data_IF_349568630236
#
_entry.id   IF_349568630236
#
_cell.length_a   1.000
_cell.length_b   1.000
_cell.length_c   1.000
_cell.angle_alpha   90.00
_cell.angle_beta   90.00
_cell.angle_gamma   90.00
#
_symmetry.space_group_name_H-M   'P 1'
#
loop_
_entity.id
_entity.type
_entity.pdbx_description
1 polymer ?
#
# COMPACT_ATOMS: atom_id res chain seq x y z
N UNK A 1 23.03 -9.78 6.87
CA UNK A 1 21.99 -10.52 7.69
C UNK A 1 22.39 -9.91 8.86
N UNK A 2 23.10 -9.06 9.34
CA UNK A 2 23.25 -7.89 10.97
C UNK A 2 21.75 -7.29 10.93
N UNK A 3 22.15 -6.81 10.03
CA UNK A 3 20.54 -5.27 9.75
C UNK A 3 19.06 -6.06 9.62
N UNK A 4 18.81 -7.23 9.64
CA UNK A 4 17.50 -7.97 9.64
C UNK A 4 17.67 -8.86 10.61
N UNK A 5 18.61 -8.99 11.43
CA UNK A 5 18.46 -10.24 12.59
C UNK A 5 18.38 -11.68 12.35
N UNK A 6 18.18 -11.98 13.21
CA UNK A 6 17.64 -13.53 13.11
C UNK A 6 18.49 -14.32 12.95
N UNK A 7 18.24 -15.96 12.71
CA UNK A 7 19.39 -16.90 12.11
C UNK A 7 18.96 -17.37 11.14
N UNK A 8 20.05 -17.06 10.26
CA UNK A 8 19.98 -17.30 9.02
C UNK A 8 20.31 -19.03 8.40
N UNK A 9 19.83 -19.71 8.01
CA UNK A 9 20.02 -21.32 7.53
C UNK A 9 20.39 -21.52 6.37
N UNK A 10 21.27 -21.45 5.53
CA UNK A 10 21.08 -21.80 3.88
C UNK A 10 19.84 -23.04 3.55
N UNK A 11 19.27 -22.87 2.85
CA UNK A 11 18.39 -23.63 2.23
C UNK A 11 19.23 -24.72 1.08
N UNK A 12 17.98 -25.68 0.93
CA UNK A 12 18.73 -26.75 -0.23
C UNK A 12 18.65 -26.27 -1.75
N UNK A 13 17.36 -25.40 -1.76
CA UNK A 13 17.71 -24.77 -2.95
C UNK A 13 17.10 -23.52 -3.49
N UNK A 14 17.98 -22.88 -4.65
CA UNK A 14 17.69 -21.64 -5.08
C UNK A 14 16.27 -20.60 -4.75
N UNK A 15 16.21 -19.75 -5.12
CA UNK A 15 15.27 -18.91 -5.17
C UNK A 15 15.17 -17.66 -5.73
N UNK A 16 14.05 -17.55 -7.14
CA UNK A 16 13.49 -16.49 -7.67
C UNK A 16 15.08 -16.14 -8.60
N UNK A 17 15.58 -17.23 -9.32
CA UNK A 17 16.92 -17.04 -10.03
C UNK A 17 18.34 -16.92 -9.40
N UNK A 18 18.13 -16.56 -7.99
CA UNK A 18 19.35 -16.86 -7.07
C UNK A 18 19.55 -17.69 -6.57
N UNK A 19 21.31 -18.55 -6.86
CA UNK A 19 21.15 -19.99 -7.15
C UNK A 19 21.59 -20.44 -5.31
N UNK A 20 21.91 -19.29 -4.39
CA UNK A 20 22.08 -19.61 -2.87
C UNK A 20 20.61 -19.00 -1.98
N UNK A 21 20.27 -19.60 -1.53
CA UNK A 21 18.88 -19.36 -0.64
C UNK A 21 19.37 -19.35 0.81
N UNK A 22 18.90 -18.40 1.70
CA UNK A 22 19.36 -18.23 2.56
C UNK A 22 17.78 -18.15 3.77
N UNK A 23 17.13 -19.06 4.55
CA UNK A 23 15.97 -18.85 5.36
C UNK A 23 16.50 -19.10 6.40
N UNK A 24 15.45 -17.58 7.42
CA UNK A 24 14.75 -17.40 8.73
C UNK A 24 13.93 -17.73 9.01
N UNK A 25 13.17 -18.81 10.17
CA UNK A 25 11.98 -18.69 10.76
C UNK A 25 11.53 -17.97 11.97
N UNK A 26 10.52 -17.21 12.16
CA UNK A 26 10.16 -17.26 13.36
C UNK A 26 9.23 -18.37 14.05
N UNK A 27 8.75 -18.33 15.02
CA UNK A 27 8.13 -19.47 16.00
C UNK A 27 6.65 -18.89 15.59
N UNK A 28 5.89 -18.11 15.48
CA UNK A 28 4.94 -17.40 14.99
C UNK A 28 4.73 -18.36 13.36
N UNK A 29 5.39 -19.01 12.73
CA UNK A 29 5.05 -19.62 11.37
C UNK A 29 5.35 -18.03 10.17
N UNK A 30 6.39 -17.27 10.64
CA UNK A 30 6.81 -16.42 10.04
C UNK A 30 8.12 -16.94 8.75
N UNK A 31 8.56 -16.40 7.36
CA UNK A 31 9.20 -17.27 6.96
C UNK A 31 10.05 -16.19 6.09
N UNK A 32 11.04 -15.73 6.04
CA UNK A 32 11.79 -14.55 5.97
C UNK A 32 13.17 -15.57 4.86
N UNK A 33 13.03 -15.15 3.15
CA UNK A 33 13.99 -15.58 2.46
C UNK A 33 15.17 -14.52 2.02
N UNK A 34 16.27 -15.11 1.73
CA UNK A 34 17.23 -13.99 1.41
C UNK A 34 18.11 -14.75 0.14
N UNK A 35 18.47 -14.48 -1.31
CA UNK A 35 18.39 -14.74 -2.38
C UNK A 35 19.61 -14.09 -2.60
N UNK A 36 21.09 -14.70 -2.84
CA UNK A 36 22.55 -14.30 -3.25
C UNK A 36 22.93 -14.93 -4.73
N UNK A 37 23.79 -14.18 -5.02
CA UNK A 37 24.53 -14.69 -6.58
C UNK A 37 24.14 -14.74 -7.72
N UNK A 38 23.22 -14.37 -7.78
CA UNK A 38 22.26 -14.30 -9.15
C UNK A 38 23.40 -14.39 -10.28
N UNK A 39 23.23 -15.07 -11.56
CA UNK A 39 24.43 -15.12 -12.40
C UNK A 39 24.61 -13.96 -13.47
N UNK A 40 23.93 -12.98 -13.41
CA UNK A 40 23.35 -11.75 -13.65
C UNK A 40 23.93 -10.72 -13.43
N UNK A 41 23.85 -10.64 -11.94
CA UNK A 41 24.36 -9.87 -10.89
C UNK A 41 24.75 -10.50 -9.44
N UNK A 42 25.78 -10.84 -9.87
CA UNK A 42 26.48 -12.15 -8.71
C UNK A 42 26.88 -11.06 -7.36
N UNK A 43 26.63 -9.79 -6.81
CA UNK A 43 26.81 -8.85 -5.75
C UNK A 43 25.45 -8.31 -5.58
N UNK A 44 24.34 -9.00 -6.35
CA UNK A 44 22.83 -8.48 -5.91
C UNK A 44 22.27 -9.44 -4.47
N UNK A 45 21.80 -8.58 -3.63
CA UNK A 45 21.19 -9.56 -2.36
C UNK A 45 19.73 -8.99 -2.66
N UNK A 46 18.89 -10.15 -2.70
CA UNK A 46 17.62 -10.00 -2.49
C UNK A 46 16.81 -11.00 -1.43
N UNK A 47 15.87 -9.72 -0.58
CA UNK A 47 14.97 -9.74 0.69
C UNK A 47 13.92 -9.91 0.52
N UNK A 48 12.74 -10.82 0.99
CA UNK A 48 11.74 -11.33 1.07
C UNK A 48 11.34 -11.63 2.42
N UNK A 49 11.15 -11.03 3.59
CA UNK A 49 10.67 -11.16 4.40
C UNK A 49 9.11 -11.08 4.84
N UNK A 50 8.49 -11.72 5.14
CA UNK A 50 6.95 -12.24 5.36
C UNK A 50 6.60 -11.15 6.81
N UNK A 51 5.65 -10.74 6.73
CA UNK A 51 5.11 -9.21 7.55
C UNK A 51 5.18 -10.49 8.52
N UNK A 52 4.99 -11.29 9.20
CA UNK A 52 5.27 -12.31 10.50
C UNK A 52 6.72 -11.95 11.05
N UNK A 53 7.75 -11.49 10.35
CA UNK A 53 9.08 -11.76 10.73
C UNK A 53 9.14 -9.74 10.76
N UNK A 54 8.50 -9.12 10.18
CA UNK A 54 8.75 -7.86 10.35
C UNK A 54 7.99 -7.01 11.85
N UNK A 55 6.83 -7.91 11.56
CA UNK A 55 5.81 -7.05 12.92
C UNK A 55 6.55 -7.34 14.36
N UNK A 56 7.44 -7.38 14.54
CA UNK A 56 7.89 -7.42 15.89
C UNK A 56 8.98 -6.54 16.36
N UNK A 57 9.48 -5.70 14.79
CA UNK A 57 10.19 -4.94 14.83
C UNK A 57 9.74 -3.83 15.47
N UNK A 58 10.37 -2.84 16.34
CA UNK A 58 10.30 -1.70 16.87
C UNK A 58 10.00 -0.44 15.44
N UNK A 59 9.67 0.19 15.32
CA UNK A 59 9.52 1.41 14.37
C UNK A 59 10.93 1.93 13.73
N UNK A 60 11.71 2.37 14.91
CA UNK A 60 13.24 2.18 14.74
C UNK A 60 14.29 1.43 13.94
N UNK A 61 13.81 0.08 14.13
CA UNK A 61 14.47 -0.85 13.47
C UNK A 61 13.99 -0.86 12.10
N UNK A 62 12.64 -0.68 11.32
CA UNK A 62 11.98 -0.61 10.37
C UNK A 62 13.05 0.54 9.87
N UNK A 63 12.79 1.89 10.53
CA UNK A 63 13.45 2.87 9.98
C UNK A 63 14.84 3.24 9.58
N UNK A 64 15.93 2.18 10.51
CA UNK A 64 17.30 1.89 10.22
C UNK A 64 17.24 1.38 8.71
N UNK A 65 16.40 0.10 8.80
CA UNK A 65 16.73 -0.43 7.66
C UNK A 65 16.33 0.00 6.65
N UNK A 66 15.60 0.83 6.57
CA UNK A 66 15.05 1.50 5.14
C UNK A 66 15.83 2.70 4.70
N UNK A 67 16.54 3.20 5.69
CA UNK A 67 17.77 3.95 5.76
C UNK A 67 18.68 2.94 5.37
N UNK A 68 19.14 2.55 5.57
CA UNK A 68 20.33 1.40 5.30
C UNK A 68 20.09 0.66 3.80
N UNK A 69 19.23 0.13 3.33
CA UNK A 69 18.84 -0.28 1.90
C UNK A 69 18.93 1.21 1.27
N UNK A 70 18.05 2.76 1.32
CA UNK A 70 18.82 3.88 0.41
C UNK A 70 20.31 4.07 0.36
N UNK A 71 21.40 3.93 1.81
CA UNK A 71 22.17 4.15 1.47
C UNK A 71 23.24 3.16 0.64
N UNK A 72 22.79 2.31 0.59
CA UNK A 72 23.48 0.91 -0.78
C UNK A 72 22.74 1.19 -1.70
N UNK A 73 21.99 1.93 -2.21
CA UNK A 73 21.48 1.76 -3.47
C UNK A 73 20.39 1.07 -3.53
N UNK A 74 19.77 0.58 -2.76
CA UNK A 74 19.01 -0.63 -2.67
C UNK A 74 17.41 -0.30 -2.98
N UNK A 75 17.17 -1.11 -3.69
CA UNK A 75 15.51 -1.12 -3.61
C UNK A 75 14.49 -1.45 -3.21
N UNK A 76 13.22 -1.23 -3.27
CA UNK A 76 12.45 -1.70 -2.47
C UNK A 76 11.14 -1.97 -3.72
N UNK A 77 11.06 -3.50 -4.03
CA UNK A 77 10.42 -3.87 -5.09
C UNK A 77 8.92 -3.82 -4.76
N UNK A 78 8.63 -4.30 -3.31
CA UNK A 78 7.24 -4.38 -2.56
C UNK A 78 7.58 -3.87 -1.38
N UNK A 79 6.23 -3.31 -0.74
CA UNK A 79 5.77 -2.52 0.73
C UNK A 79 4.46 -2.90 0.72
N UNK A 80 3.78 -3.53 1.95
CA UNK A 80 2.75 -3.59 1.93
C UNK A 80 2.24 -3.30 3.35
N UNK A 81 1.62 -1.64 3.96
CA UNK A 81 1.00 -1.12 4.84
C UNK A 81 -0.08 -2.03 5.23
N UNK A 82 -0.29 -2.02 6.37
CA UNK A 82 -1.51 -2.35 7.18
C UNK A 82 -2.11 -1.66 8.31
N UNK A 83 -3.17 -1.79 8.24
CA UNK A 83 -4.17 -0.88 9.11
C UNK A 83 -5.10 -1.41 9.68
N UNK A 84 -5.19 -1.72 11.11
CA UNK A 84 -6.08 -2.55 11.78
C UNK A 84 -7.17 -2.11 12.27
N UNK A 85 -8.40 -1.78 11.55
CA UNK A 85 -9.94 -1.67 12.30
C UNK A 85 -10.31 -2.38 13.51
N UNK A 86 -9.12 -3.06 14.48
CA UNK A 86 -10.08 -3.32 15.54
C UNK A 86 -11.75 -3.64 16.18
N UNK A 87 -11.89 -2.12 15.88
CA UNK A 87 -13.38 -2.50 15.86
C UNK A 87 -14.39 -2.34 14.90
N UNK A 88 -14.01 -3.17 13.56
CA UNK A 88 -14.70 -3.39 12.67
C UNK A 88 -15.94 -1.92 12.58
N UNK A 89 -15.19 -0.37 12.21
CA UNK A 89 -16.37 0.20 12.48
C UNK A 89 -16.52 0.82 10.78
N UNK A 90 -15.70 0.14 10.12
CA UNK A 90 -15.95 0.25 8.44
C UNK A 90 -16.08 -1.64 8.18
N UNK A 91 -17.28 -2.45 8.66
CA UNK A 91 -17.37 -3.39 7.39
C UNK A 91 -17.49 -3.65 6.64
N UNK A 92 -16.75 -5.41 5.94
CA UNK A 92 -16.97 -5.12 4.44
C UNK A 92 -17.83 -4.85 4.14
N UNK A 93 -19.33 -5.25 4.63
CA UNK A 93 -20.53 -5.05 3.81
C UNK A 93 -20.88 -3.71 3.35
N UNK A 94 -20.11 -3.00 4.47
CA UNK A 94 -20.70 -1.07 4.05
C UNK A 94 -19.91 -0.83 3.00
N UNK A 95 -18.33 -1.39 2.85
CA UNK A 95 -17.70 -1.33 1.40
C UNK A 95 -18.04 -1.47 0.71
N UNK A 96 -18.62 -2.99 0.13
CA UNK A 96 -19.35 -3.37 -0.63
C UNK A 96 -20.87 -2.72 -0.89
N UNK A 97 -21.39 -2.56 -0.53
CA UNK A 97 -22.57 -1.79 -0.25
C UNK A 97 -22.29 -0.11 -1.16
N UNK A 98 -21.40 0.28 -0.40
CA UNK A 98 -21.10 1.48 -1.21
C UNK A 98 -20.53 1.70 -2.60
N UNK A 99 -19.31 0.37 -2.79
CA UNK A 99 -18.87 0.48 -4.22
C UNK A 99 -20.17 -0.30 -5.19
N UNK A 100 -20.89 -0.89 -4.92
CA UNK A 100 -22.14 -1.29 -5.55
C UNK A 100 -23.08 0.16 -5.75
N UNK A 101 -23.45 0.58 -5.09
CA UNK A 101 -23.91 1.70 -5.17
C UNK A 101 -23.41 3.24 -6.24
N UNK A 102 -21.88 2.73 -6.19
CA UNK A 102 -21.48 3.95 -7.43
C UNK A 102 -20.73 4.98 -6.53
N UNK A 103 -20.76 4.56 -4.90
CA UNK A 103 -20.18 5.83 -4.35
C UNK A 103 -18.68 5.91 -3.69
N UNK A 104 -18.46 4.82 -4.54
CA UNK A 104 -16.84 4.89 -4.52
C UNK A 104 -16.22 5.88 -5.56
N UNK A 105 -15.53 6.61 -4.92
CA UNK A 105 -14.37 7.30 -5.85
C UNK A 105 -12.74 7.02 -5.89
N UNK A 106 -12.49 6.08 -6.79
CA UNK A 106 -11.10 5.42 -6.63
C UNK A 106 -10.32 5.12 -8.52
N UNK A 107 -9.05 5.44 -8.25
CA UNK A 107 -8.48 5.18 -9.44
C UNK A 107 -8.20 3.97 -9.88
N UNK A 108 -8.65 2.44 -9.30
CA UNK A 108 -9.04 1.64 -9.57
C UNK A 108 -10.36 1.15 -10.76
N UNK A 109 -9.59 0.91 -11.74
CA UNK A 109 -11.14 0.20 -12.69
C UNK A 109 -11.75 -1.17 -12.54
N UNK A 110 -11.47 -1.74 -11.23
CA UNK A 110 -12.04 -3.08 -10.79
C UNK A 110 -11.78 -3.44 -9.24
N UNK A 111 -13.05 -4.04 -9.01
CA UNK A 111 -12.99 -4.89 -7.86
C UNK A 111 -13.25 -5.91 -7.93
N UNK A 112 -12.74 -7.08 -6.94
CA UNK A 112 -12.87 -8.36 -6.81
C UNK A 112 -13.39 -8.69 -5.74
N UNK A 113 -14.25 -9.50 -5.15
CA UNK A 113 -14.87 -10.20 -4.19
C UNK A 113 -14.17 -11.31 -4.28
N UNK A 114 -13.61 -12.13 -3.17
CA UNK A 114 -12.99 -13.31 -2.81
C UNK A 114 -13.55 -13.92 -1.68
N UNK A 115 -14.84 -14.82 -1.73
CA UNK A 115 -15.11 -15.60 -0.40
C UNK A 115 -14.72 -16.93 -0.52
N UNK A 116 -14.01 -17.04 0.55
CA UNK A 116 -13.57 -18.54 1.08
C UNK A 116 -14.74 -19.29 1.92
N UNK A 117 -15.21 -20.40 1.22
CA UNK A 117 -16.39 -21.04 2.75
C UNK A 117 -15.83 -22.90 2.81
N UNK A 118 -15.63 -22.71 4.06
CA UNK A 118 -15.50 -24.40 3.91
C UNK A 118 -16.36 -25.27 3.85
N UNK A 119 -16.62 -26.49 3.25
CA UNK A 119 -17.19 -27.53 2.75
C UNK A 119 -17.49 -28.50 4.53
N UNK A 120 -16.90 -28.54 5.00
CA UNK A 120 -16.71 -29.58 6.14
C UNK A 120 -17.28 -29.00 7.63
N UNK A 121 -16.37 -27.40 7.22
CA UNK A 121 -16.70 -26.85 8.87
C UNK A 121 -17.75 -25.78 8.79
N UNK A 122 -18.76 -25.37 9.40
CA UNK A 122 -19.89 -24.53 9.94
C UNK A 122 -19.18 -23.02 9.94
N UNK A 123 -17.75 -22.60 9.81
CA UNK A 123 -16.69 -21.62 10.16
C UNK A 123 -17.61 -20.15 9.38
N UNK A 124 -17.44 -19.13 9.71
CA UNK A 124 -18.16 -18.43 9.27
C UNK A 124 -17.20 -18.13 7.72
N UNK A 125 -17.79 -17.88 6.51
CA UNK A 125 -16.99 -17.86 5.56
C UNK A 125 -16.18 -16.11 5.05
N UNK A 126 -14.83 -16.22 4.91
CA UNK A 126 -13.88 -14.97 5.00
C UNK A 126 -13.80 -14.68 3.89
N UNK A 127 -14.44 -13.18 3.48
CA UNK A 127 -14.51 -12.56 2.42
C UNK A 127 -13.28 -11.76 2.46
N UNK A 128 -12.92 -11.36 1.28
CA UNK A 128 -11.64 -10.41 0.82
C UNK A 128 -12.21 -9.03 -0.73
N UNK A 129 -12.07 -8.32 0.33
CA UNK A 129 -12.58 -7.52 -1.40
C UNK A 129 -10.95 -6.88 -1.37
N UNK A 130 -10.63 -7.23 -2.95
CA UNK A 130 -9.50 -6.60 -3.75
C UNK A 130 -10.25 -5.19 -4.61
N UNK A 131 -9.53 -4.08 -4.31
CA UNK A 131 -9.76 -2.96 -4.76
C UNK A 131 -8.25 -2.44 -5.89
N UNK A 132 -8.19 -2.88 -7.56
CA UNK A 132 -7.08 -2.53 -8.06
C UNK A 132 -6.74 -4.25 -8.66
N UNK A 133 -5.71 -4.35 -9.20
CA UNK A 133 -5.11 -5.11 -10.12
C UNK A 133 -3.58 -5.68 -9.48
N UNK A 134 -3.29 -7.31 -9.31
CA UNK A 134 -2.07 -7.58 -8.60
C UNK A 134 -1.10 -7.11 -9.51
N UNK A 135 -1.41 -6.81 -11.09
CA UNK A 135 -0.14 -6.61 -11.86
C UNK A 135 0.07 -4.76 -11.76
N UNK A 136 -1.00 -3.97 -10.82
CA UNK A 136 -0.59 -2.25 -10.87
C UNK A 136 0.08 -2.84 -9.88
N UNK A 137 0.78 -1.26 -9.55
CA UNK A 137 1.60 -0.72 -9.02
C UNK A 137 1.38 -0.72 -7.55
N UNK A 138 -0.62 -0.46 -7.10
CA UNK A 138 -0.72 -0.21 -6.00
C UNK A 138 -2.09 -1.04 -6.04
N UNK A 139 -2.41 -2.07 -4.99
CA UNK A 139 -3.54 -2.91 -4.65
C UNK A 139 -3.66 -2.86 -3.14
N UNK A 140 -5.25 -2.66 -3.35
CA UNK A 140 -5.81 -2.37 -1.65
C UNK A 140 -6.41 -3.62 -1.38
N UNK A 141 -6.42 -4.09 -0.12
CA UNK A 141 -6.96 -5.38 0.20
C UNK A 141 -7.90 -5.24 1.65
N UNK A 142 -8.77 -5.60 1.69
CA UNK A 142 -10.09 -5.10 2.68
C UNK A 142 -10.35 -6.88 3.17
N UNK A 143 -10.03 -7.31 4.54
CA UNK A 143 -10.51 -8.65 4.83
C UNK A 143 -10.68 -8.51 6.33
N UNK A 144 -11.37 -9.85 6.98
CA UNK A 144 -11.80 -10.01 8.53
C UNK A 144 -10.38 -10.69 8.88
N UNK A 145 -9.90 -9.90 9.53
CA UNK A 145 -8.09 -10.18 9.94
C UNK A 145 -8.90 -11.66 10.80
N UNK A 146 -9.37 -11.34 12.14
CA UNK A 146 -10.03 -11.92 12.75
C UNK A 146 -10.27 -13.66 12.53
N UNK A 147 -11.68 -13.17 11.58
CA UNK A 147 -11.38 -14.68 10.91
C UNK A 147 -10.75 -15.49 10.27
N UNK A 148 -9.47 -14.80 9.43
CA UNK A 148 -8.39 -15.28 9.10
C UNK A 148 -7.35 -15.80 10.12
N UNK A 149 -7.49 -15.17 10.77
CA UNK A 149 -6.16 -15.35 12.10
C UNK A 149 -6.99 -16.69 12.96
N UNK A 150 -8.38 -16.80 13.32
CA UNK A 150 -9.12 -18.02 13.47
C UNK A 150 -8.90 -19.53 12.75
N UNK A 151 -8.89 -19.40 11.64
CA UNK A 151 -9.14 -19.81 10.43
C UNK A 151 -7.40 -20.61 10.70
N UNK A 152 -6.74 -20.05 11.44
CA UNK A 152 -5.12 -20.26 11.53
C UNK A 152 -5.01 -20.92 12.50
N UNK A 153 -5.38 -20.92 13.86
CA UNK A 153 -5.39 -21.13 14.88
C UNK A 153 -4.68 -20.26 15.60
N UNK A 154 -4.66 -19.22 15.04
CA UNK A 154 -3.84 -18.23 15.81
C UNK A 154 -4.39 -17.62 17.39
N UNK A 155 -3.45 -17.86 18.73
CA UNK A 155 -4.26 -17.28 19.74
C UNK A 155 -4.85 -16.13 20.04
N UNK A 156 -3.98 -15.05 19.35
CA UNK A 156 -4.24 -13.89 19.52
C UNK A 156 -5.40 -13.18 18.53
N UNK A 157 -6.39 -13.95 17.30
CA UNK A 157 -7.48 -13.78 17.05
C UNK A 157 -8.75 -12.43 16.78
N UNK A 158 -8.70 -13.05 18.57
CA UNK A 158 -10.15 -11.73 18.40
C UNK A 158 -9.32 -10.71 19.03
N UNK A 159 -8.19 -10.16 18.89
CA UNK A 159 -8.04 -8.77 19.20
C UNK A 159 -7.56 -7.86 17.63
N UNK A 160 -7.79 -9.00 16.01
CA UNK A 160 -7.61 -8.21 15.37
C UNK A 160 -9.70 -7.75 14.66
N UNK A 161 -9.93 -6.89 13.55
CA UNK A 161 -11.23 -6.70 13.01
C UNK A 161 -10.94 -6.73 11.71
N UNK A 162 -11.41 -5.63 11.04
CA UNK A 162 -11.07 -5.89 9.81
C UNK A 162 -9.73 -4.92 9.42
N UNK A 163 -8.95 -5.67 8.54
CA UNK A 163 -7.69 -5.35 7.81
C UNK A 163 -7.71 -4.56 6.46
N UNK A 164 -6.89 -3.50 6.12
CA UNK A 164 -6.98 -2.46 5.11
C UNK A 164 -5.11 -2.58 4.95
N UNK A 165 -5.35 -3.67 3.84
CA UNK A 165 -4.09 -3.67 3.18
C UNK A 165 -3.44 -2.97 2.02
N UNK A 166 -2.86 -2.25 1.95
CA UNK A 166 -2.04 -1.32 1.01
C UNK A 166 -1.14 -2.18 0.61
N UNK A 167 -0.67 -2.86 -0.51
CA UNK A 167 0.28 -3.47 -1.44
C UNK A 167 0.63 -2.29 -2.33
N UNK A 168 1.88 -2.38 -2.29
CA UNK A 168 2.81 -0.80 -3.18
C UNK A 168 4.11 -1.93 -3.91
N UNK A 169 4.19 -1.67 -4.84
CA UNK A 169 4.96 -1.69 -5.96
C UNK A 169 5.48 -0.55 -6.60
N UNK A 170 7.11 -1.24 -7.25
CA UNK A 170 8.13 -0.65 -7.55
C UNK A 170 8.16 0.73 -7.42
N UNK A 171 7.95 2.12 -7.97
CA UNK A 171 8.07 3.66 -7.68
C UNK A 171 7.18 3.65 -6.20
N UNK A 172 6.30 3.28 -6.66
CA UNK A 172 5.36 3.49 -5.03
C UNK A 172 5.82 2.96 -3.83
N UNK A 173 6.61 1.62 -4.05
CA UNK A 173 7.16 1.23 -2.99
C UNK A 173 8.39 2.28 -2.43
N UNK A 174 9.09 2.63 -3.46
CA UNK A 174 9.94 3.37 -2.85
C UNK A 174 9.68 4.88 -2.29
N UNK A 175 8.73 5.36 -3.02
CA UNK A 175 8.11 6.36 -2.80
C UNK A 175 7.64 6.51 -1.00
N UNK A 176 7.19 5.35 -1.12
CA UNK A 176 6.73 4.80 0.59
C UNK A 176 8.02 4.66 1.34
N UNK A 177 8.81 4.04 1.09
CA UNK A 177 9.95 4.16 1.73
C UNK A 177 10.38 5.18 1.87
N UNK A 178 10.66 6.10 1.45
CA UNK A 178 11.50 7.70 1.47
C UNK A 178 10.51 8.37 2.50
N UNK A 179 8.90 8.20 2.52
CA UNK A 179 8.16 8.81 3.77
C UNK A 179 8.79 7.77 5.09
N UNK A 180 8.49 6.70 4.80
CA UNK A 180 8.60 6.18 5.96
C UNK A 180 10.40 6.03 6.70
N UNK A 181 11.27 6.52 5.87
CA UNK A 181 12.38 6.50 6.67
C UNK A 181 12.55 7.53 7.87
N UNK A 182 11.73 8.66 7.30
CA UNK A 182 11.82 10.21 7.68
C UNK A 182 10.74 10.35 8.08
N UNK A 183 9.34 10.15 8.80
CA UNK A 183 8.44 10.12 8.76
C UNK A 183 7.90 10.14 10.49
N UNK A 184 8.14 10.82 11.48
CA UNK A 184 8.14 10.70 12.61
C UNK A 184 6.78 10.14 12.66
N UNK A 185 6.31 9.32 14.02
CA UNK A 185 5.29 9.28 14.47
C UNK A 185 4.20 9.90 14.58
N UNK A 186 4.36 11.77 15.55
CA UNK A 186 3.18 12.43 15.38
C UNK A 186 2.91 12.65 13.98
N UNK A 187 3.92 13.02 12.47
CA UNK A 187 3.29 13.38 11.39
C UNK A 187 2.50 12.74 10.67
N UNK A 188 2.23 11.60 10.86
CA UNK A 188 0.86 10.74 10.44
C UNK A 188 -0.21 10.26 11.16
N UNK A 189 -0.33 10.52 12.85
CA UNK A 189 -1.65 10.54 13.56
C UNK A 189 -2.38 11.58 13.09
N UNK A 190 -1.99 12.68 12.48
CA UNK A 190 -2.75 14.05 12.41
C UNK A 190 -3.78 13.45 11.21
N UNK A 191 -3.25 12.92 9.92
CA UNK A 191 -3.95 11.83 8.98
C UNK A 191 -4.48 10.91 9.03
N UNK A 192 -4.53 10.49 10.30
CA UNK A 192 -5.75 8.96 11.13
C UNK A 192 -7.15 9.80 11.06
N UNK A 193 -7.97 9.58 10.12
CA UNK A 193 -9.50 9.73 10.05
C UNK A 193 -10.10 8.97 10.88
N UNK A 194 -9.91 9.18 12.40
CA UNK A 194 -10.96 8.45 13.37
C UNK A 194 -12.48 8.98 12.74
N UNK A 195 -13.30 7.75 12.68
CA UNK A 195 -14.58 7.82 11.82
C UNK A 195 -15.61 8.60 13.06
N UNK A 196 -16.03 9.53 12.38
CA UNK A 196 -16.93 10.51 12.64
C UNK A 196 -17.89 9.74 14.24
N UNK A 197 -17.90 9.74 15.29
CA UNK A 197 -18.30 10.01 16.68
C UNK A 197 -18.03 11.01 17.52
N UNK A 198 -19.30 11.93 17.15
CA UNK A 198 -19.21 12.71 18.22
C UNK A 198 -17.76 13.90 18.58
N UNK A 199 -18.17 15.02 18.10
CA UNK A 199 -18.53 16.54 18.67
C UNK A 199 -18.46 17.42 17.81
N UNK A 200 -20.13 17.99 17.34
CA UNK A 200 -20.33 19.48 17.31
C UNK A 200 -19.91 19.87 18.73
N UNK A 201 -18.59 20.83 18.66
CA UNK A 201 -18.06 22.04 19.12
C UNK A 201 -17.27 22.52 19.10
N UNK A 202 -16.53 23.14 18.18
CA UNK A 202 -14.82 24.41 17.98
C UNK A 202 -13.77 23.47 18.08
N UNK A 203 -13.67 23.31 16.49
CA UNK A 203 -12.25 23.32 16.10
C UNK A 203 -12.52 24.16 14.67
N UNK A 204 -12.49 25.94 15.15
CA UNK A 204 -12.06 26.74 14.18
C UNK A 204 -10.30 26.26 14.08
N UNK A 205 -9.97 25.46 13.54
CA UNK A 205 -8.63 25.36 12.58
C UNK A 205 -8.67 25.52 11.36
N UNK A 206 -8.53 26.40 10.82
CA UNK A 206 -8.00 26.59 9.32
C UNK A 206 -6.96 26.21 9.63
N UNK A 207 -6.62 25.21 8.27
CA UNK A 207 -5.43 24.37 8.19
C UNK A 207 -5.62 25.82 6.79
N UNK A 208 -4.69 26.47 6.90
CA UNK A 208 -4.48 26.82 6.03
C UNK A 208 -3.50 26.53 5.00
N UNK A 209 -3.73 25.37 3.83
CA UNK A 209 -3.32 25.09 2.66
C UNK A 209 -2.92 26.49 1.74
N UNK A 210 -1.42 26.56 1.66
CA UNK A 210 -0.94 27.62 0.90
C UNK A 210 -1.32 26.88 -0.58
N UNK A 211 -2.14 26.48 -1.40
CA UNK A 211 -2.50 26.30 -2.38
C UNK A 211 -3.34 27.41 -2.92
N UNK A 212 -3.03 28.62 -3.31
CA UNK A 212 -3.77 29.96 -3.77
C UNK A 212 -4.78 29.44 -4.62
N UNK A 213 -6.08 29.83 -4.11
CA UNK A 213 -7.18 29.49 -4.87
C UNK A 213 -7.66 29.90 -6.31
N UNK A 214 -6.42 30.17 -7.15
CA UNK A 214 -6.85 30.68 -8.37
C UNK A 214 -6.75 29.80 -9.79
N UNK A 215 -6.44 28.42 -9.56
CA UNK A 215 -6.23 27.90 -10.47
C UNK A 215 -7.24 26.52 -10.49
N UNK A 216 -8.55 26.36 -10.00
CA UNK A 216 -9.85 25.82 -9.66
C UNK A 216 -10.74 25.71 -10.80
N UNK A 217 -10.66 26.91 -11.59
CA UNK A 217 -11.80 27.24 -12.92
C UNK A 217 -11.58 27.71 -13.92
N UNK A 218 -10.53 26.74 -14.60
CA UNK A 218 -10.18 26.67 -16.21
C UNK A 218 -10.16 25.15 -16.61
N UNK A 219 -10.67 24.06 -16.54
CA UNK A 219 -10.41 23.12 -17.17
C UNK A 219 -11.79 22.36 -18.34
N UNK A 220 -11.24 23.25 -19.69
CA UNK A 220 -12.27 22.69 -20.71
C UNK A 220 -11.80 21.61 -21.00
N UNK A 221 -13.34 20.80 -21.32
CA UNK A 221 -13.56 19.39 -22.12
C UNK A 221 -12.17 19.02 -23.08
N UNK A 222 -11.35 18.33 -23.04
CA UNK A 222 -10.40 17.52 -24.06
C UNK A 222 -11.86 17.13 -24.97
N UNK A 223 -12.01 17.18 -26.32
CA UNK A 223 -13.27 16.97 -27.20
C UNK A 223 -13.32 17.74 -28.21
N UNK A 224 -13.51 19.01 -28.18
CA UNK A 224 -13.85 20.31 -29.44
C UNK A 224 -13.16 20.34 -30.42
N UNK A 225 -13.53 20.07 -31.37
CA UNK A 225 -12.90 19.97 -33.09
C UNK A 225 -12.11 21.43 -32.80
N UNK A 226 -11.02 21.91 -33.26
CA UNK A 226 -10.34 23.40 -33.66
C UNK A 226 -11.01 23.85 -34.93
N UNK A 227 -11.94 25.02 -34.42
CA UNK A 227 -12.10 26.41 -36.11
C UNK A 227 -10.88 26.14 -36.78
N UNK A 228 -11.47 26.19 -37.93
CA UNK A 228 -10.67 26.31 -39.35
C UNK A 228 -9.94 27.54 -38.96
N UNK A 229 -8.71 28.39 -39.07
CA UNK A 229 -7.99 29.54 -39.13
C UNK A 229 -8.38 30.06 -40.79
N UNK A 230 -9.50 31.40 -40.61
CA UNK A 230 -9.78 31.41 -42.01
C UNK A 230 -8.98 32.82 -41.90
N UNK A 231 -8.09 32.73 -43.62
CA UNK A 231 -7.41 34.01 -43.93
C UNK A 231 -8.45 35.44 -44.70
N UNK A 232 -7.85 36.24 -44.57
CA UNK A 232 -8.23 37.77 -44.82
C UNK A 232 -7.48 38.77 -44.84
N UNK A 233 -6.74 39.39 -45.78
CA UNK A 233 -6.21 40.59 -45.83
C UNK A 233 -7.52 41.84 -45.91
N UNK A 234 -6.44 42.95 -45.40
CA UNK A 234 -6.63 44.41 -45.90
C UNK A 234 -5.37 44.89 -45.18
N UNK A 235 -4.78 46.19 -45.32
CA UNK A 235 -4.53 46.93 -46.64
C UNK A 235 -3.45 47.65 -46.15
N UNK A 236 -2.94 48.77 -46.80
CA UNK A 236 -2.13 49.62 -46.92
C UNK A 236 -1.34 50.69 -46.18
N UNK A 237 -0.79 51.31 -45.86
CA UNK A 237 -0.09 52.42 -46.07
C UNK A 237 1.87 52.32 -46.51
N UNK A 238 1.81 52.86 -47.75
CA UNK A 238 3.23 53.73 -48.52
C UNK A 238 3.79 54.86 -47.58
N UNK A 239 4.64 55.36 -47.11
CA UNK A 239 5.31 56.51 -47.88
C UNK A 239 7.28 56.61 -47.20
N UNK A 240 7.60 56.74 -48.22
CA UNK A 240 8.66 57.55 -48.48
C UNK A 240 10.35 56.99 -47.31
#
# INVERSE_FOLDING_TARGET
>A
MQMLGGDWNKGATGFRGYPVLWITTSASRGVGKLGTRAPRAPLEVHVDPSAVIIAPWPIEKVRTVLQWILQQDGHLTRLDCALDDRNSRVPLSTIRQAIEAGQCVTRANRMQSISSSSIHHATPSGETLYLGSPQSQTLLRNYDKRLESQAKEREDWQDYGIRWELELKKDRAQVCRQVLSYLEETNWLEFMVEPFDRLGQHLSGVANCPLSQQELTSHRRIGDPLAPIDGGSHGPHSFM
#
